data_IF_753244757211
#
_entry.id   IF_753244757211
#
_cell.length_a   1.000
_cell.length_b   1.000
_cell.length_c   1.000
_cell.angle_alpha   90.00
_cell.angle_beta   90.00
_cell.angle_gamma   90.00
#
_symmetry.space_group_name_H-M   'P 1'
#
loop_
_entity.id
_entity.type
_entity.pdbx_description
1 polymer ?
#
# COMPACT_ATOMS: atom_id res chain seq x y z
N UNK A 1 -11.03 -10.29 -22.17
CA UNK A 1 -12.31 -9.61 -21.49
C UNK A 1 -12.35 -9.68 -19.83
N UNK A 2 -12.76 -10.92 -19.65
CA UNK A 2 -13.62 -11.34 -18.50
C UNK A 2 -12.52 -10.81 -17.19
N UNK A 3 -11.06 -11.29 -17.22
CA UNK A 3 -10.29 -11.00 -16.50
C UNK A 3 -9.92 -9.19 -16.18
N UNK A 4 -9.89 -8.47 -16.89
CA UNK A 4 -9.67 -7.44 -16.71
C UNK A 4 -11.13 -7.04 -16.25
N UNK A 5 -12.13 -7.29 -16.85
CA UNK A 5 -13.33 -6.68 -15.60
C UNK A 5 -13.57 -7.26 -14.63
N UNK A 6 -13.29 -8.32 -13.68
CA UNK A 6 -12.98 -8.98 -12.60
C UNK A 6 -11.79 -7.92 -11.64
N UNK A 7 -10.72 -7.56 -12.59
CA UNK A 7 -9.78 -6.80 -11.86
C UNK A 7 -10.59 -5.12 -11.80
N UNK A 8 -11.18 -4.20 -12.68
CA UNK A 8 -12.16 -3.79 -12.21
C UNK A 8 -12.99 -3.79 -11.36
N UNK A 9 -13.38 -4.58 -10.97
CA UNK A 9 -14.42 -4.77 -10.01
C UNK A 9 -13.79 -5.33 -8.23
N UNK A 10 -12.72 -6.12 -8.40
CA UNK A 10 -11.60 -6.51 -7.23
C UNK A 10 -10.74 -4.89 -6.83
N UNK A 11 -10.96 -4.06 -7.84
CA UNK A 11 -10.53 -2.58 -7.61
C UNK A 11 -11.65 -1.45 -6.66
N UNK A 12 -12.48 -2.09 -7.11
CA UNK A 12 -13.87 -1.39 -6.26
C UNK A 12 -13.72 -1.52 -4.70
N UNK A 13 -13.55 -3.25 -4.93
CA UNK A 13 -14.06 -3.90 -3.56
C UNK A 13 -12.54 -3.83 -2.46
N UNK A 14 -11.43 -3.41 -3.57
CA UNK A 14 -10.52 -3.19 -2.64
C UNK A 14 -10.95 -1.45 -1.79
N UNK A 15 -11.19 -0.64 -2.68
CA UNK A 15 -11.48 0.71 -1.93
C UNK A 15 -12.16 0.27 -0.71
N UNK A 16 -13.35 -0.51 -0.99
CA UNK A 16 -14.45 -0.67 0.18
C UNK A 16 -13.49 -1.24 1.23
N UNK A 17 -12.77 -2.18 0.84
CA UNK A 17 -11.86 -2.79 2.11
C UNK A 17 -11.04 -1.74 3.00
N UNK A 18 -10.36 -1.18 2.06
CA UNK A 18 -9.18 -0.17 2.59
C UNK A 18 -9.83 1.11 3.23
N UNK A 19 -11.36 1.25 3.43
CA UNK A 19 -12.10 2.27 4.11
C UNK A 19 -12.39 1.51 5.13
N UNK A 20 -12.59 0.53 5.42
CA UNK A 20 -13.23 -0.58 6.45
C UNK A 20 -12.26 -1.19 7.06
N UNK A 21 -10.85 -1.75 6.31
CA UNK A 21 -10.04 -2.59 7.37
C UNK A 21 -8.63 -1.66 7.22
N UNK A 22 -8.29 -0.60 6.68
CA UNK A 22 -7.22 0.39 6.35
C UNK A 22 -6.77 0.04 5.10
N UNK A 23 -5.82 0.94 4.59
CA UNK A 23 -5.09 0.97 3.42
C UNK A 23 -3.75 0.03 3.79
N UNK A 24 -3.12 -0.43 4.06
CA UNK A 24 -2.31 -1.01 4.59
C UNK A 24 -2.44 -2.32 4.39
N UNK A 25 -3.51 -2.74 5.30
CA UNK A 25 -3.91 -3.69 5.52
C UNK A 25 -4.50 -4.92 3.99
N UNK A 26 -5.59 -3.95 3.24
CA UNK A 26 -6.05 -4.23 2.12
C UNK A 26 -4.87 -4.31 1.17
N UNK A 27 -3.91 -3.53 1.16
CA UNK A 27 -2.68 -3.78 -0.32
C UNK A 27 -1.73 -4.71 -0.04
N UNK A 28 -1.87 -4.80 1.75
CA UNK A 28 -0.92 -6.19 1.92
C UNK A 28 -1.28 -7.06 1.97
N UNK A 29 -2.73 -8.02 2.39
CA UNK A 29 -3.41 -8.67 2.14
C UNK A 29 -3.42 -9.00 0.33
N UNK A 30 -3.91 -8.14 0.07
CA UNK A 30 -4.24 -8.09 -2.00
C UNK A 30 -2.93 -8.75 -2.63
N UNK A 31 -1.73 -7.96 -1.86
CA UNK A 31 -0.17 -7.89 -2.32
C UNK A 31 0.19 -9.98 -2.18
N UNK A 32 -0.21 -10.40 -1.06
CA UNK A 32 0.22 -12.01 -0.24
C UNK A 32 -1.08 -12.61 -1.16
N UNK A 33 -2.24 -12.23 -1.25
CA UNK A 33 -3.22 -13.13 -1.92
C UNK A 33 -2.42 -13.43 -3.22
N UNK A 34 -2.13 -12.95 -4.30
CA UNK A 34 -2.01 -12.76 -5.05
C UNK A 34 -0.53 -13.62 -5.09
N UNK A 35 0.42 -13.74 -4.57
CA UNK A 35 1.50 -14.83 -4.29
C UNK A 35 0.77 -15.96 -4.06
N UNK A 36 -0.13 -16.10 -3.12
CA UNK A 36 -0.61 -17.56 -2.50
C UNK A 36 -1.20 -18.12 -3.63
N UNK A 37 -1.54 -17.27 -5.22
CA UNK A 37 -2.63 -17.67 -6.16
C UNK A 37 -1.68 -18.25 -7.49
N UNK A 38 -0.34 -18.09 -7.08
CA UNK A 38 0.97 -18.56 -8.20
C UNK A 38 1.04 -20.02 -7.90
N UNK A 39 0.78 -20.51 -6.99
CA UNK A 39 1.49 -21.99 -7.11
C UNK A 39 0.10 -22.81 -7.53
N UNK A 40 -1.14 -21.79 -7.17
CA UNK A 40 -2.57 -22.59 -8.05
C UNK A 40 -2.56 -22.41 -9.62
N UNK A 41 -2.00 -21.31 -9.96
CA UNK A 41 -1.75 -21.46 -11.28
C UNK A 41 -0.96 -22.15 -12.00
N UNK A 42 0.20 -22.21 -11.45
CA UNK A 42 1.53 -23.33 -11.50
C UNK A 42 0.73 -24.77 -11.76
N UNK A 43 0.61 -25.04 -10.87
CA UNK A 43 0.00 -26.84 -10.60
C UNK A 43 -1.63 -26.86 -11.21
N UNK A 44 -2.37 -26.35 -11.08
CA UNK A 44 -3.50 -26.37 -11.43
C UNK A 44 -4.29 -26.51 -13.07
N UNK A 45 -3.90 -25.87 -13.77
CA UNK A 45 -4.04 -24.84 -15.10
C UNK A 45 -4.48 -25.86 -15.64
N UNK A 46 -5.14 -26.25 -16.45
CA UNK A 46 -5.96 -27.05 -17.58
C UNK A 46 -6.34 -26.19 -18.61
N UNK A 47 -6.51 -26.81 -20.10
CA UNK A 47 -7.21 -25.33 -21.16
C UNK A 47 -8.23 -25.47 -20.61
N UNK A 48 -9.52 -26.25 -19.80
CA UNK A 48 -10.89 -26.21 -19.39
C UNK A 48 -10.98 -25.40 -18.07
N UNK A 49 -9.70 -24.95 -17.48
CA UNK A 49 -9.92 -24.20 -16.43
C UNK A 49 -9.36 -22.69 -16.09
N UNK A 50 -8.10 -22.87 -17.22
CA UNK A 50 -7.61 -21.67 -16.94
C UNK A 50 -8.15 -20.16 -17.14
N UNK A 51 -9.38 -20.26 -18.06
CA UNK A 51 -10.00 -18.78 -17.72
C UNK A 51 -10.67 -18.30 -16.41
N UNK A 52 -11.31 -19.58 -15.92
CA UNK A 52 -11.55 -19.16 -14.41
C UNK A 52 -10.29 -18.87 -13.55
N UNK A 53 -9.33 -19.34 -13.84
CA UNK A 53 -8.01 -19.42 -12.56
C UNK A 53 -7.92 -17.81 -13.14
N UNK A 54 -7.78 -17.13 -13.88
CA UNK A 54 -7.52 -15.75 -14.46
C UNK A 54 -8.27 -15.07 -14.25
N UNK A 55 -9.67 -15.43 -14.27
CA UNK A 55 -10.53 -13.94 -13.97
C UNK A 55 -10.53 -14.16 -12.34
N UNK A 56 -10.49 -15.46 -11.18
CA UNK A 56 -10.41 -14.72 -10.27
C UNK A 56 -8.77 -14.53 -9.92
N UNK A 57 -7.74 -14.38 -10.69
CA UNK A 57 -6.71 -14.14 -10.20
C UNK A 57 -6.56 -12.37 -10.66
N UNK A 58 -7.47 -12.18 -11.96
CA UNK A 58 -7.75 -10.97 -12.00
C UNK A 58 -7.97 -10.00 -10.80
N UNK A 59 -9.28 -10.60 -10.56
CA UNK A 59 -10.16 -9.84 -9.08
C UNK A 59 -9.08 -9.62 -8.12
N UNK A 60 -7.82 -10.84 -7.74
CA UNK A 60 -7.10 -10.71 -6.35
C UNK A 60 -6.17 -9.61 -6.80
N UNK A 61 -5.59 -9.81 -7.97
CA UNK A 61 -4.78 -8.54 -8.03
C UNK A 61 -5.47 -7.85 -8.82
N UNK A 62 -6.60 -7.20 -8.23
CA UNK A 62 -7.03 -5.74 -8.42
C UNK A 62 -7.22 -5.01 -7.36
N UNK A 63 -7.06 -6.07 -5.95
CA UNK A 63 -6.92 -5.57 -4.55
C UNK A 63 -5.72 -4.21 -4.45
N UNK A 64 -4.21 -5.00 -4.81
CA UNK A 64 -3.34 -4.31 -4.54
C UNK A 64 -3.52 -3.00 -5.12
N UNK A 65 -3.58 -3.73 -6.47
CA UNK A 65 -3.71 -2.34 -7.90
C UNK A 65 -4.48 -1.11 -7.78
N UNK A 66 -5.81 -1.11 -6.85
CA UNK A 66 -7.22 -0.51 -6.39
C UNK A 66 -6.66 0.65 -5.93
N UNK A 67 -5.78 0.03 -4.46
CA UNK A 67 -5.86 0.60 -3.20
C UNK A 67 -3.71 1.23 -3.48
N UNK A 68 -3.32 0.61 -3.85
CA UNK A 68 -1.73 1.45 -4.05
C UNK A 68 -1.49 3.08 -4.34
N UNK A 69 -2.75 3.74 -5.08
CA UNK A 69 -2.49 4.84 -5.56
C UNK A 69 -3.02 5.86 -4.38
N UNK A 70 -3.96 5.23 -3.93
CA UNK A 70 -4.29 6.09 -2.28
C UNK A 70 -3.29 5.82 -1.10
N UNK A 71 -2.74 4.62 -1.10
CA UNK A 71 -1.76 4.35 0.31
C UNK A 71 -0.71 5.10 -0.30
N UNK A 72 0.06 5.39 -1.68
CA UNK A 72 0.98 6.54 -1.94
C UNK A 72 1.25 7.43 -1.82
N UNK A 73 -0.24 8.21 -1.77
CA UNK A 73 -0.68 9.65 -1.44
C UNK A 73 -1.19 9.98 -0.02
N UNK A 74 -1.13 9.04 1.04
CA UNK A 74 -1.12 9.10 2.05
C UNK A 74 0.03 8.47 3.18
N UNK A 75 0.92 8.28 2.86
CA UNK A 75 2.57 7.89 2.63
C UNK A 75 3.22 9.34 3.08
N UNK A 76 2.82 10.22 2.49
CA UNK A 76 3.82 11.40 2.45
C UNK A 76 3.09 12.91 2.43
N UNK A 77 3.70 13.97 3.35
CA UNK A 77 3.22 15.07 3.56
C UNK A 77 2.55 15.82 2.64
N UNK A 78 1.47 16.86 2.09
CA UNK A 78 1.36 17.36 1.01
C UNK A 78 2.27 18.41 0.13
N UNK A 79 2.97 18.60 1.17
CA UNK A 79 4.28 19.21 0.62
C UNK A 79 5.56 18.74 -0.05
N UNK A 80 5.38 17.20 0.01
CA UNK A 80 6.55 16.67 -0.88
C UNK A 80 5.75 15.78 -1.43
N UNK A 81 4.39 15.42 -1.52
CA UNK A 81 3.53 14.21 -1.98
C UNK A 81 3.98 14.06 -3.32
N UNK A 82 3.95 15.28 -4.30
CA UNK A 82 4.17 15.40 -5.31
C UNK A 82 5.19 14.73 -6.12
N UNK A 83 6.02 15.40 -5.42
CA UNK A 83 7.61 14.82 -5.81
C UNK A 83 8.00 13.70 -5.37
N UNK A 84 7.42 13.02 -4.09
CA UNK A 84 7.55 12.07 -3.75
C UNK A 84 7.15 10.78 -4.39
N UNK A 85 5.34 10.88 -4.68
CA UNK A 85 4.93 9.82 -5.32
C UNK A 85 5.59 10.06 -6.71
N UNK A 86 5.45 10.40 -6.96
CA UNK A 86 5.81 10.57 -9.10
C UNK A 86 7.24 9.90 -8.97
N UNK A 87 8.25 10.47 -8.17
CA UNK A 87 9.77 9.64 -8.39
C UNK A 87 9.66 8.02 -7.98
N UNK A 88 8.57 7.85 -6.85
CA UNK A 88 8.42 6.47 -6.57
C UNK A 88 7.73 5.59 -7.31
N UNK A 89 6.76 6.49 -8.14
CA UNK A 89 5.88 5.84 -9.58
C UNK A 89 6.99 5.53 -10.95
N UNK A 90 7.56 6.10 -10.84
CA UNK A 90 8.63 6.26 -12.14
C UNK A 90 9.88 5.25 -11.99
N UNK A 91 10.26 5.47 -10.67
CA UNK A 91 10.98 3.53 -10.55
C UNK A 91 10.26 2.46 -10.30
N UNK A 92 9.16 2.36 -10.34
CA UNK A 92 8.15 0.90 -10.50
C UNK A 92 8.16 0.93 -11.70
N UNK A 93 7.90 1.98 -12.73
CA UNK A 93 7.49 2.06 -14.14
C UNK A 93 8.90 1.24 -14.86
N UNK A 94 10.18 1.89 -14.56
CA UNK A 94 11.44 1.08 -14.64
C UNK A 94 11.51 -0.19 -14.57
N UNK A 95 11.15 -0.59 -13.44
CA UNK A 95 11.37 -2.39 -12.80
C UNK A 95 10.37 -2.67 -13.83
N UNK A 96 9.05 -2.15 -14.37
CA UNK A 96 7.90 -2.98 -14.81
C UNK A 96 8.19 -2.89 -16.53
N UNK A 97 9.31 -2.27 -16.88
CA UNK A 97 9.88 -2.04 -18.29
C UNK A 97 10.75 -3.56 -18.09
N UNK A 98 11.76 -3.29 -17.49
CA UNK A 98 12.68 -4.65 -17.32
C UNK A 98 12.08 -5.80 -16.59
N UNK A 99 10.58 -5.79 -16.06
CA UNK A 99 10.49 -7.08 -15.59
C UNK A 99 9.76 -8.01 -16.71
N UNK A 100 9.38 -7.82 -17.47
CA UNK A 100 9.14 -8.84 -19.23
C UNK A 100 9.98 -9.48 -19.23
N UNK A 101 11.40 -8.67 -19.75
CA UNK A 101 12.72 -9.41 -20.30
C UNK A 101 13.15 -10.64 -19.49
N UNK A 102 13.29 -10.10 -18.61
CA UNK A 102 13.93 -10.75 -17.22
C UNK A 102 13.03 -12.44 -17.11
N UNK A 103 11.83 -12.16 -16.50
CA UNK A 103 10.82 -13.36 -16.53
C UNK A 103 10.62 -13.90 -17.90
N UNK A 104 10.73 -13.49 -19.33
CA UNK A 104 10.35 -14.51 -20.57
C UNK A 104 12.22 -14.71 -20.45
N UNK A 105 13.26 -13.81 -20.32
CA UNK A 105 14.82 -15.00 -20.38
C UNK A 105 14.34 -16.34 -19.19
N UNK A 106 14.29 -16.13 -17.74
CA UNK A 106 13.88 -17.04 -17.33
C UNK A 106 12.63 -18.47 -17.22
N UNK A 107 11.61 -17.85 -18.42
CA UNK A 107 10.96 -19.07 -18.75
C UNK A 107 11.27 -19.95 -19.63
N UNK A 108 12.45 -19.03 -20.72
CA UNK A 108 12.95 -19.52 -22.01
C UNK A 108 14.28 -20.80 -21.58
N UNK A 109 15.20 -19.69 -20.33
CA UNK A 109 15.91 -20.98 -20.22
C UNK A 109 16.02 -21.68 -18.88
N UNK A 110 15.08 -21.52 -17.86
CA UNK A 110 15.16 -21.83 -16.46
C UNK A 110 13.57 -23.01 -16.70
N UNK A 111 12.54 -22.55 -16.58
CA UNK A 111 11.47 -23.02 -16.67
C UNK A 111 10.70 -22.32 -16.90
N UNK A 112 9.33 -21.99 -17.16
CA UNK A 112 8.12 -20.96 -17.01
C UNK A 112 8.01 -21.11 -15.14
N UNK A 113 7.77 -22.49 -14.59
CA UNK A 113 7.73 -22.38 -13.11
C UNK A 113 8.74 -21.38 -12.37
N UNK A 114 10.08 -21.49 -12.81
CA UNK A 114 10.88 -20.29 -12.24
C UNK A 114 10.16 -18.80 -12.30
N UNK A 115 9.92 -18.67 -13.48
CA UNK A 115 9.35 -17.39 -13.74
C UNK A 115 7.99 -16.92 -12.83
N UNK A 116 6.88 -17.85 -12.78
CA UNK A 116 6.07 -17.60 -11.85
C UNK A 116 6.93 -17.48 -10.06
N UNK A 117 7.69 -18.61 -10.02
CA UNK A 117 8.24 -18.20 -8.70
C UNK A 117 8.83 -17.13 -8.26
N UNK A 118 9.22 -16.33 -9.69
CA UNK A 118 10.34 -14.80 -9.01
C UNK A 118 8.73 -14.14 -9.14
N UNK A 119 8.11 -14.17 -9.63
CA UNK A 119 6.80 -13.19 -9.55
C UNK A 119 6.20 -12.92 -8.22
N UNK A 120 6.10 -14.52 -7.44
CA UNK A 120 5.51 -15.18 -6.13
C UNK A 120 6.17 -14.26 -5.67
N UNK A 121 7.19 -14.14 -5.27
CA UNK A 121 8.44 -14.02 -4.30
C UNK A 121 8.27 -12.48 -4.34
N UNK A 122 8.16 -11.66 -5.20
CA UNK A 122 8.06 -10.32 -5.71
C UNK A 122 6.62 -9.65 -5.01
N UNK A 123 5.55 -10.31 -4.93
CA UNK A 123 4.45 -9.90 -4.18
C UNK A 123 4.23 -10.31 -3.04
N UNK A 124 5.18 -11.31 -2.59
CA UNK A 124 5.85 -11.76 -0.97
C UNK A 124 6.15 -10.50 -0.52
N UNK A 125 7.28 -9.96 -1.00
CA UNK A 125 8.46 -9.06 -0.42
C UNK A 125 7.32 -8.12 -0.98
N UNK A 126 6.47 -7.56 -1.66
CA UNK A 126 5.64 -6.10 -1.89
C UNK A 126 4.30 -6.30 -1.04
N UNK A 127 4.10 -7.33 -0.28
CA UNK A 127 3.05 -7.34 0.47
C UNK A 127 4.00 -7.14 2.06
N UNK A 128 5.12 -7.94 2.13
CA UNK A 128 5.19 -8.23 3.44
C UNK A 128 5.96 -6.68 4.34
N UNK A 129 7.08 -6.10 2.86
CA UNK A 129 7.70 -4.90 3.49
C UNK A 129 7.09 -3.77 3.97
N UNK A 130 5.58 -3.47 3.39
CA UNK A 130 4.83 -2.39 3.79
C UNK A 130 3.95 -2.96 5.06
N UNK A 131 3.75 -4.11 5.40
CA UNK A 131 3.08 -5.11 6.19
C UNK A 131 3.70 -4.84 7.59
N UNK A 132 5.17 -5.14 7.77
CA UNK A 132 5.98 -5.25 8.82
C UNK A 132 7.08 -4.18 9.00
N UNK A 133 7.51 -2.92 7.70
CA UNK A 133 8.41 -1.79 7.57
C UNK A 133 7.50 -0.47 8.05
N UNK A 134 6.35 0.00 7.32
CA UNK A 134 5.44 1.14 7.28
C UNK A 134 4.20 0.93 8.30
N UNK A 135 4.79 1.90 9.68
CA UNK A 135 3.55 2.07 10.31
C UNK A 135 2.23 2.76 9.70
N UNK A 136 1.08 2.60 9.91
CA UNK A 136 0.16 2.48 9.50
C UNK A 136 -0.63 4.35 9.62
N UNK A 137 0.51 5.35 9.93
CA UNK A 137 0.33 6.21 9.08
C UNK A 137 1.59 7.07 9.61
N UNK A 138 2.30 7.62 8.56
CA UNK A 138 3.54 7.73 8.08
C UNK A 138 3.23 9.65 8.10
N UNK A 139 1.94 10.03 8.37
CA UNK A 139 1.59 11.35 8.50
C UNK A 139 0.43 11.25 8.95
N UNK A 140 0.19 11.86 9.91
CA UNK A 140 -1.07 12.33 10.77
C UNK A 140 -0.74 13.65 11.30
N UNK A 141 -2.07 14.32 10.40
CA UNK A 141 -2.33 16.01 10.06
C UNK A 141 -2.66 16.25 11.52
N UNK A 142 -3.76 15.41 12.44
CA UNK A 142 -4.04 15.93 13.61
C UNK A 142 -3.25 15.47 14.69
N UNK A 143 -1.89 15.50 14.41
CA UNK A 143 -0.64 15.69 15.27
C UNK A 143 0.16 16.92 15.57
N UNK A 144 0.43 17.32 14.26
CA UNK A 144 0.98 18.53 14.00
C UNK A 144 -0.51 20.14 14.41
N UNK A 145 -1.59 19.71 14.36
CA UNK A 145 -2.57 20.57 14.83
C UNK A 145 -2.56 21.06 16.44
N UNK A 146 -2.81 19.02 17.13
CA UNK A 146 -2.73 19.39 18.24
C UNK A 146 -1.45 20.05 19.09
N UNK A 147 -0.28 19.40 18.90
CA UNK A 147 1.00 19.76 18.83
C UNK A 147 1.08 21.52 18.63
N UNK A 148 0.49 22.24 17.88
CA UNK A 148 0.38 23.86 17.71
C UNK A 148 -0.56 24.25 18.74
N UNK A 149 -1.87 23.61 18.66
CA UNK A 149 -2.88 23.63 20.22
C UNK A 149 -2.43 23.82 21.49
N UNK A 150 -1.70 22.68 21.49
CA UNK A 150 -0.79 22.73 22.76
C UNK A 150 0.10 23.68 23.15
N UNK A 151 0.52 23.85 22.32
CA UNK A 151 2.18 25.25 22.42
C UNK A 151 0.92 26.16 22.56
N UNK A 152 0.07 26.42 21.51
CA UNK A 152 -0.41 28.05 21.57
C UNK A 152 -1.04 27.72 23.18
N UNK A 153 -1.72 27.26 23.86
CA UNK A 153 -2.16 26.68 25.40
C UNK A 153 -1.24 26.98 25.91
N UNK A 154 0.33 26.73 26.00
CA UNK A 154 0.90 26.95 26.64
C UNK A 154 1.77 28.00 26.91
N UNK A 155 1.65 29.40 25.71
CA UNK A 155 1.56 30.59 25.93
C UNK A 155 0.80 31.45 25.74
N UNK A 156 -0.83 31.43 26.41
CA UNK A 156 -1.78 31.70 26.75
C UNK A 156 -1.58 32.38 27.89
N UNK A 157 -1.78 33.37 28.38
CA UNK A 157 -1.17 34.15 29.18
C UNK A 157 -2.13 34.23 31.20
N UNK A 158 -3.26 33.14 30.89
CA UNK A 158 -3.51 32.43 32.04
C UNK A 158 -2.09 32.01 32.91
N UNK A 159 -1.27 31.65 32.61
CA UNK A 159 0.15 31.19 33.76
C UNK A 159 0.80 32.17 34.31
N UNK A 160 0.64 33.80 33.84
CA UNK A 160 1.13 35.03 33.99
C UNK A 160 0.44 35.64 35.61
N UNK A 161 -0.68 35.27 35.83
CA UNK A 161 -1.85 35.61 36.18
C UNK A 161 -2.01 34.79 37.68
N UNK A 162 -2.10 33.71 36.99
CA UNK A 162 -1.98 32.89 38.46
C UNK A 162 -0.58 32.62 39.36
N UNK A 163 0.31 33.12 38.54
CA UNK A 163 2.04 32.76 38.88
C UNK A 163 2.11 34.54 39.96
N UNK A 164 1.26 35.63 39.32
CA UNK A 164 1.31 36.52 39.87
C UNK A 164 0.33 37.02 40.97
N UNK A 165 -0.81 35.94 41.42
CA UNK A 165 -1.92 35.81 42.02
C UNK A 165 -1.43 35.29 43.46
N UNK A 166 -0.32 33.91 42.97
CA UNK A 166 0.27 33.27 44.24
C UNK A 166 1.49 34.02 44.84
N UNK A 167 2.06 35.09 44.19
CA UNK A 167 3.41 35.72 44.83
C UNK A 167 2.45 36.90 45.76
N UNK A 168 1.20 37.23 45.03
CA UNK A 168 0.16 38.48 45.97
C UNK A 168 -0.02 37.62 47.24
N UNK A 169 -0.83 36.24 47.30
CA UNK A 169 -1.01 35.77 47.90
C UNK A 169 -0.23 35.38 49.44
N UNK A 170 1.32 35.40 49.20
CA UNK A 170 2.49 34.74 50.16
C UNK A 170 3.35 36.16 50.88
N UNK A 171 2.64 37.37 50.58
CA UNK A 171 3.63 38.79 50.67
C UNK A 171 2.40 39.13 51.72
#
# INVERSE_FOLDING_TARGET
>A
VGTYSAMILGKVAAGVCADLFGRRLTFAAGAIGSAAFMPLIVFYHSPSNILWILITFGFIYGVPVGVLATYMTESFSTRVRGSAVGTAYNLGRIGAAVAPAGIGLLATHVSIGAGFLVMGITYVLTGLIPALFIADRLYDPNRESRDAESASRRQAPGSAVDTAERRAAKA
#
